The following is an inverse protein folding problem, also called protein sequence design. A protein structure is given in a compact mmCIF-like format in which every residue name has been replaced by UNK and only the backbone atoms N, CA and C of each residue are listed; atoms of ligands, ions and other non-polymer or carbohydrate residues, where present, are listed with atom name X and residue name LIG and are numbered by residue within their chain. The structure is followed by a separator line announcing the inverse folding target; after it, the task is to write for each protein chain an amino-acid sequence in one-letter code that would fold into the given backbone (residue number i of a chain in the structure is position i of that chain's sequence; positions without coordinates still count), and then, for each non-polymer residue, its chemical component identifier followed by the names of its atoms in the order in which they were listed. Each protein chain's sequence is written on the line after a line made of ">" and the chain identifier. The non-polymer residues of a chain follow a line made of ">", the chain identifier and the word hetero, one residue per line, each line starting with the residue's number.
data_IF_615172529438
#
_entry.id   IF_615172529438
#
_cell.length_a   1.000
_cell.length_b   1.000
_cell.length_c   1.000
_cell.angle_alpha   90.00
_cell.angle_beta   90.00
_cell.angle_gamma   90.00
#
_symmetry.space_group_name_H-M   'P 1'
#
loop_
_entity.id
_entity.type
_entity.pdbx_description
1 polymer ?
#
# COMPACT_ATOMS: atom_id res chain seq x y z
N UNK A 1 1.86 9.65 19.91
CA UNK A 1 2.09 8.79 18.66
C UNK A 1 2.63 9.76 17.67
N UNK A 2 2.90 9.17 16.66
CA UNK A 2 3.18 9.58 15.60
C UNK A 2 1.96 10.87 14.51
N UNK A 3 2.15 12.04 14.24
CA UNK A 3 0.96 12.90 13.52
C UNK A 3 0.77 12.09 12.33
N UNK A 4 1.66 11.22 11.50
CA UNK A 4 1.18 10.87 10.12
C UNK A 4 2.14 9.65 10.59
N UNK A 5 1.19 7.87 10.10
CA UNK A 5 2.06 6.94 9.98
C UNK A 5 2.28 6.69 8.54
N UNK A 6 3.58 6.49 8.25
CA UNK A 6 3.80 6.09 6.47
C UNK A 6 3.80 4.47 6.81
N UNK A 7 2.64 3.64 5.76
CA UNK A 7 3.33 2.05 6.24
C UNK A 7 3.53 2.11 4.05
N UNK A 8 4.53 1.43 4.18
CA UNK A 8 5.11 0.28 3.06
C UNK A 8 3.96 -0.62 3.40
N UNK A 9 3.30 -1.04 2.18
CA UNK A 9 2.01 -2.12 1.66
C UNK A 9 2.97 -3.27 1.04
N UNK A 10 4.32 -2.98 0.71
CA UNK A 10 5.02 -4.59 0.00
C UNK A 10 5.24 -5.67 0.81
N UNK A 11 4.47 -6.43 0.26
CA UNK A 11 4.45 -7.58 0.90
C UNK A 11 3.98 -7.50 1.94
N UNK A 12 2.50 -6.76 2.21
CA UNK A 12 1.49 -7.24 2.97
C UNK A 12 -0.32 -7.86 2.34
N UNK A 13 -0.86 -8.33 3.15
CA UNK A 13 -2.18 -9.23 2.54
C UNK A 13 -3.12 -7.93 2.32
N UNK A 14 -3.73 -7.58 1.60
CA UNK A 14 -4.98 -6.95 1.00
C UNK A 14 -5.87 -6.55 2.39
N UNK A 15 -6.72 -8.07 2.93
CA UNK A 15 -7.63 -7.42 3.59
C UNK A 15 -7.11 -7.11 5.22
N UNK A 16 -6.15 -8.13 5.48
CA UNK A 16 -5.52 -7.91 7.03
C UNK A 16 -5.01 -6.69 6.95
N UNK A 17 -4.65 -6.03 5.93
CA UNK A 17 -3.65 -4.60 6.25
C UNK A 17 -5.07 -3.68 6.09
N UNK A 18 -5.97 -3.94 5.52
CA UNK A 18 -7.06 -2.77 5.47
C UNK A 18 -7.86 -3.00 6.98
N UNK A 19 -7.91 -4.16 7.35
CA UNK A 19 -8.38 -3.79 8.68
C UNK A 19 -8.28 -3.37 9.74
N UNK A 20 -6.71 -3.14 9.85
CA UNK A 20 -5.92 -2.92 10.99
C UNK A 20 -5.96 -1.49 10.58
N UNK A 21 -5.39 -0.75 9.43
CA UNK A 21 -5.65 0.40 8.77
C UNK A 21 -7.33 1.30 9.16
N UNK A 22 -8.45 0.57 9.20
CA UNK A 22 -9.63 0.72 9.18
C UNK A 22 -9.50 1.56 10.63
N UNK A 23 -9.47 0.29 11.44
CA UNK A 23 -9.61 0.22 13.11
C UNK A 23 -9.00 1.77 13.41
N UNK A 24 -7.49 1.85 12.91
CA UNK A 24 -6.41 2.45 13.38
C UNK A 24 -7.11 4.39 12.97
N UNK A 25 -7.32 4.66 11.68
CA UNK A 25 -8.44 5.56 11.20
C UNK A 25 -9.22 5.74 12.31
N UNK A 26 -10.33 5.09 12.13
CA UNK A 26 -11.56 5.21 13.51
C UNK A 26 -11.03 5.41 14.69
N UNK A 27 -9.88 5.38 15.24
CA UNK A 27 -9.19 5.90 16.52
C UNK A 27 -8.36 7.59 16.13
N UNK A 28 -9.01 7.79 14.92
CA UNK A 28 -8.20 9.11 14.63
C UNK A 28 -6.70 9.05 14.35
N UNK A 29 -5.99 8.41 13.57
CA UNK A 29 -4.88 8.38 13.27
C UNK A 29 -5.02 8.34 11.53
N UNK A 30 -3.99 9.11 11.64
CA UNK A 30 -3.48 9.88 10.20
C UNK A 30 -2.45 8.84 9.32
N UNK A 31 -3.20 7.98 8.48
CA UNK A 31 -2.79 7.08 7.76
C UNK A 31 -2.09 7.14 6.52
N UNK A 32 -0.57 6.82 5.67
CA UNK A 32 -0.46 7.15 4.16
C UNK A 32 -0.05 5.73 3.62
N UNK A 33 -0.29 4.90 3.20
CA UNK A 33 -0.21 3.44 2.35
C UNK A 33 0.10 4.15 1.30
N UNK A 34 1.75 3.46 1.22
CA UNK A 34 2.33 3.82 -0.07
C UNK A 34 2.69 2.57 -0.50
N UNK A 35 2.90 2.04 -2.30
CA UNK A 35 3.29 0.90 -2.58
C UNK A 35 1.82 0.04 -2.83
N UNK A 36 1.19 0.39 -2.85
CA UNK A 36 -0.48 -0.01 -2.76
C UNK A 36 -0.28 -1.06 -4.53
N UNK A 37 0.71 -0.84 -5.25
CA UNK A 37 0.71 -1.78 -6.25
C UNK A 37 1.57 -3.43 -5.74
N UNK A 38 1.99 -3.30 -4.84
CA UNK A 38 2.97 -4.43 -4.16
C UNK A 38 2.26 -5.25 -2.98
N UNK A 39 1.04 -4.95 -2.82
CA UNK A 39 0.25 -5.55 -2.12
C UNK A 39 -0.04 -6.94 -2.18
N UNK A 40 -0.28 -7.94 -1.62
CA UNK A 40 -0.49 -9.36 -2.34
C UNK A 40 -1.68 -9.63 -1.59
N UNK A 41 -2.86 -10.72 -2.91
CA UNK A 41 -3.91 -11.24 -2.19
C UNK A 41 -3.78 -12.68 -2.22
N UNK A 42 -4.19 -13.40 -1.53
CA UNK A 42 -3.94 -14.63 -1.49
C UNK A 42 -4.90 -15.44 -2.77
N UNK A 43 -4.05 -16.72 -3.25
CA UNK A 43 -5.18 -17.07 -4.42
C UNK A 43 -4.21 -16.78 -5.87
N UNK A 44 -4.31 -17.60 -6.79
CA UNK A 44 -3.47 -17.12 -8.05
C UNK A 44 -4.05 -15.98 -9.13
N UNK A 45 -3.64 -15.58 -9.66
CA UNK A 45 -3.48 -14.64 -11.01
C UNK A 45 -5.17 -14.72 -11.68
N UNK A 46 -5.03 -15.84 -12.16
CA UNK A 46 -6.67 -16.02 -12.81
C UNK A 46 -8.24 -15.87 -11.84
N UNK A 47 -8.11 -16.70 -10.54
CA UNK A 47 -8.86 -17.06 -9.78
C UNK A 47 -9.15 -15.51 -9.37
N UNK A 48 -7.77 -14.47 -9.02
CA UNK A 48 -8.40 -12.91 -8.63
C UNK A 48 -8.88 -12.16 -10.16
N UNK A 49 -8.72 -12.45 -10.55
CA UNK A 49 -9.01 -11.76 -12.11
C UNK A 49 -10.30 -12.57 -12.34
N UNK A 50 -10.87 -13.35 -12.26
CA UNK A 50 -12.26 -13.87 -12.60
C UNK A 50 -12.92 -13.19 -11.19
N UNK A 51 -12.66 -12.74 -10.07
CA UNK A 51 -13.39 -12.28 -8.61
C UNK A 51 -13.69 -10.57 -9.12
N UNK A 52 -12.80 -10.05 -9.55
CA UNK A 52 -12.73 -8.98 -10.12
C UNK A 52 -13.51 -8.96 -11.23
N UNK A 53 -13.36 -9.76 -12.43
CA UNK A 53 -14.65 -9.16 -13.83
C UNK A 53 -15.93 -9.70 -13.03
N UNK A 54 -16.11 -10.49 -11.93
CA UNK A 54 -17.40 -10.59 -11.73
C UNK A 54 -18.10 -9.27 -10.90
N UNK A 55 -17.54 -8.34 -10.35
CA UNK A 55 -17.20 -7.55 -9.82
C UNK A 55 -17.36 -5.99 -10.83
N UNK A 56 -16.98 -6.56 -12.00
CA UNK A 56 -17.13 -5.44 -13.33
C UNK A 56 -18.49 -5.54 -14.26
N UNK A 57 -19.19 -6.54 -13.78
CA UNK A 57 -20.43 -7.11 -14.43
C UNK A 57 -21.48 -6.40 -13.08
N UNK A 58 -21.19 -5.71 -12.31
CA UNK A 58 -22.25 -5.14 -11.64
C UNK A 58 -22.23 -3.36 -11.76
N UNK A 59 -23.06 -3.42 -12.65
CA UNK A 59 -23.58 -2.55 -13.38
C UNK A 59 -24.93 -1.63 -12.79
N UNK A 60 -25.55 -0.92 -12.75
CA UNK A 60 -26.93 -0.42 -12.60
C UNK A 60 -27.52 -0.29 -14.32
N UNK A 61 -28.28 -0.94 -14.75
CA UNK A 61 -28.49 -1.38 -16.23
C UNK A 61 -29.45 -0.22 -16.66
N UNK A 62 -30.26 0.62 -15.78
CA UNK A 62 -30.71 1.97 -16.22
C UNK A 62 -29.93 2.55 -16.80
N UNK A 63 -29.07 3.27 -15.78
CA UNK A 63 -27.75 4.38 -15.93
C UNK A 63 -26.70 4.27 -15.45
N UNK A 64 -25.50 3.22 -15.69
CA UNK A 64 -24.38 2.78 -15.59
C UNK A 64 -23.30 3.77 -14.69
N UNK A 65 -23.85 5.14 -15.20
CA UNK A 65 -22.96 6.10 -14.32
C UNK A 65 -23.21 6.84 -13.11
N UNK A 66 -24.43 6.09 -12.95
CA UNK A 66 -24.82 6.24 -11.53
C UNK A 66 -24.76 5.09 -10.38
N UNK A 67 -24.26 3.73 -11.15
CA UNK A 67 -23.86 2.73 -10.92
C UNK A 67 -22.53 2.80 -9.59
N UNK A 68 -22.60 1.48 -9.38
CA UNK A 68 -20.82 0.84 -8.74
C UNK A 68 -19.65 1.59 -9.55
N UNK A 69 -18.91 2.54 -9.26
CA UNK A 69 -17.59 2.68 -9.66
C UNK A 69 -16.61 1.88 -9.93
N UNK A 70 -15.90 1.17 -10.62
CA UNK A 70 -15.07 0.02 -10.97
C UNK A 70 -13.73 0.96 -10.93
N UNK A 71 -12.83 1.46 -10.03
CA UNK A 71 -11.51 1.50 -9.91
C UNK A 71 -10.38 0.42 -10.51
N UNK A 72 -9.64 0.97 -11.40
CA UNK A 72 -8.99 -0.70 -11.78
C UNK A 72 -7.17 -0.01 -10.81
N UNK A 73 -7.04 1.14 -10.14
CA UNK A 73 -5.86 1.57 -9.86
C UNK A 73 -5.42 0.78 -8.25
N UNK A 74 -4.70 0.32 -8.31
CA UNK A 74 -4.21 -0.49 -6.74
C UNK A 74 -4.37 0.20 -5.32
N UNK A 75 -4.08 1.52 -5.43
CA UNK A 75 -4.24 2.62 -4.34
C UNK A 75 -5.98 2.58 -4.30
N UNK A 76 -6.59 2.64 -5.26
CA UNK A 76 -8.29 2.75 -4.79
C UNK A 76 -8.99 1.29 -4.56
N UNK A 77 -8.03 0.50 -5.33
CA UNK A 77 -8.73 -1.11 -5.09
C UNK A 77 -8.52 -1.26 -3.94
N UNK A 78 -7.14 -0.75 -2.56
CA UNK A 78 -7.27 -0.56 -1.26
C UNK A 78 -8.31 0.12 -0.87
N UNK A 79 -8.04 1.54 -1.22
CA UNK A 79 -8.99 2.31 -0.48
C UNK A 79 -10.27 1.72 -0.57
N UNK A 80 -11.18 1.28 -1.54
CA UNK A 80 -11.98 0.68 -1.39
C UNK A 80 -12.59 -0.29 -0.59
N UNK A 81 -11.51 -0.96 -0.63
CA UNK A 81 -11.62 -2.30 0.42
C UNK A 81 -11.43 -2.05 1.92
N UNK A 82 -11.15 -0.51 2.47
CA UNK A 82 -11.05 0.20 3.93
C UNK A 82 -12.28 0.66 3.93
N UNK A 83 -13.10 1.02 2.61
CA UNK A 83 -14.35 2.34 2.91
C UNK A 83 -15.11 0.98 3.26
N UNK A 84 -14.88 -0.31 2.54
CA UNK A 84 -16.15 -1.53 2.91
C UNK A 84 -15.86 -1.66 4.49
N UNK A 85 -14.80 -1.21 5.44
CA UNK A 85 -14.71 -1.85 6.95
C UNK A 85 -14.85 -1.01 7.65
N UNK A 86 -15.62 0.66 6.88
CA UNK A 86 -15.44 2.07 7.75
C UNK A 86 -17.36 2.25 7.96
N UNK A 87 -17.70 2.67 8.37
CA UNK A 87 -19.24 3.05 8.50
C UNK A 87 -19.45 4.33 7.62
N UNK A 88 -19.11 5.08 6.48
CA UNK A 88 -18.22 5.66 5.56
C UNK A 88 -19.38 6.50 5.16
N UNK A 89 -20.86 6.02 5.30
CA UNK A 89 -22.11 7.21 5.26
C UNK A 89 -22.20 7.87 6.26
N UNK A 90 -21.50 7.64 7.49
CA UNK A 90 -21.87 8.56 8.76
C UNK A 90 -20.45 9.63 8.50
N UNK A 91 -20.59 10.73 9.26
CA UNK A 91 -19.66 11.90 9.53
C UNK A 91 -18.33 11.42 10.20
N UNK A 92 -18.41 10.59 10.70
CA UNK A 92 -17.41 9.92 11.55
C UNK A 92 -16.84 9.04 10.70
N UNK A 93 -17.09 8.32 10.22
CA UNK A 93 -16.97 7.22 8.95
C UNK A 93 -15.86 8.31 7.95
N UNK A 94 -16.96 9.32 7.30
CA UNK A 94 -16.28 10.18 6.08
C UNK A 94 -14.79 10.90 6.99
N UNK A 95 -14.76 11.03 7.82
CA UNK A 95 -13.75 11.88 8.39
C UNK A 95 -12.22 10.64 8.50
N UNK A 96 -12.90 9.57 8.94
CA UNK A 96 -12.09 8.56 9.31
C UNK A 96 -11.19 8.08 7.83
N UNK A 97 -11.74 8.30 6.90
CA UNK A 97 -11.30 8.06 5.18
C UNK A 97 -10.43 9.33 4.79
N UNK A 98 -11.45 10.22 5.35
CA UNK A 98 -10.41 11.64 4.99
C UNK A 98 -8.66 11.37 5.84
N UNK A 99 -8.57 10.67 6.57
CA UNK A 99 -7.21 10.55 7.34
C UNK A 99 -6.65 9.45 6.66
N UNK A 100 -7.20 8.61 5.71
CA UNK A 100 -6.26 7.40 4.73
C UNK A 100 -6.11 8.01 3.48
N UNK A 101 -4.64 8.28 3.44
CA UNK A 101 -4.14 8.71 1.93
C UNK A 101 -3.57 7.24 1.26
N UNK A 102 -4.14 6.73 -0.34
CA UNK A 102 -3.02 5.80 -0.27
C UNK A 102 -2.62 5.89 -1.54
N UNK A 103 -1.54 5.22 -2.16
CA UNK A 103 -0.07 5.40 -3.22
C UNK A 103 -0.12 4.55 -3.73
N UNK A 104 0.20 4.63 -4.87
CA UNK A 104 0.62 3.72 -6.09
C UNK A 104 2.36 4.42 -5.94
N UNK A 105 3.54 2.87 -5.83
CA UNK A 105 5.03 3.52 -5.41
C UNK A 105 5.32 4.84 -3.81
N UNK A 106 6.35 5.36 -4.15
CA UNK A 106 6.68 6.61 -3.09
C UNK A 106 6.75 7.85 -3.76
N UNK A 107 5.34 8.71 -3.62
CA UNK A 107 5.63 9.96 -3.66
C UNK A 107 6.39 10.56 -2.97
N UNK A 108 7.19 11.52 -3.13
CA UNK A 108 7.29 12.70 -2.73
C UNK A 108 6.03 13.56 -1.52
N UNK A 109 6.16 13.68 -0.48
CA UNK A 109 7.30 13.88 0.35
C UNK A 109 7.32 12.50 1.25
N UNK A 110 6.69 11.52 0.55
CA UNK A 110 6.48 9.92 1.91
C UNK A 110 8.12 9.21 1.02
N UNK A 111 8.75 9.73 0.46
CA UNK A 111 10.33 9.30 -0.02
C UNK A 111 11.07 8.95 0.89
N UNK A 112 11.17 10.34 1.36
CA UNK A 112 12.27 10.46 2.75
C UNK A 112 11.81 10.41 4.22
N UNK A 113 10.60 9.90 4.46
CA UNK A 113 9.82 9.69 5.55
C UNK A 113 10.08 8.29 5.54
N UNK A 114 10.89 7.83 7.15
CA UNK A 114 10.51 6.46 7.71
C UNK A 114 9.01 5.41 7.64
N UNK A 115 9.18 4.32 6.74
CA UNK A 115 8.09 3.89 6.27
C UNK A 115 7.75 2.67 7.43
N UNK A 116 6.77 2.52 7.71
CA UNK A 116 6.48 1.39 9.35
C UNK A 116 6.06 0.02 8.23
N UNK A 117 5.85 -0.76 8.84
CA UNK A 117 5.33 -2.29 8.26
C UNK A 117 4.71 -2.66 9.76
N UNK A 118 3.62 -3.49 8.53
CA UNK A 118 2.42 -3.72 10.11
C UNK A 118 2.81 -5.68 9.72
N UNK A 119 3.44 -6.04 11.11
CA UNK A 119 3.80 -7.65 11.02
C UNK A 119 2.44 -8.38 10.71
N UNK A 120 1.51 -8.32 11.39
CA UNK A 120 0.27 -8.88 11.13
C UNK A 120 -0.47 -9.22 9.61
N UNK A 121 0.09 -8.17 9.20
CA UNK A 121 -0.35 -8.49 7.50
C UNK A 121 0.40 -8.82 6.73
N UNK A 122 2.01 -9.32 7.20
CA UNK A 122 2.68 -9.57 6.12
C UNK A 122 2.20 -10.68 5.58
N UNK A 123 2.57 -10.79 4.15
CA UNK A 123 2.65 -11.99 3.66
C UNK A 123 3.14 -13.25 4.23
N UNK A 124 4.34 -13.08 4.41
CA UNK A 124 5.27 -14.27 4.72
C UNK A 124 5.03 -14.90 6.29
N UNK A 125 4.29 -14.19 6.90
CA UNK A 125 3.87 -14.85 7.82
C UNK A 125 2.33 -15.16 8.02
N UNK A 126 1.69 -14.92 7.33
CA UNK A 126 -0.06 -14.98 7.02
C UNK A 126 -0.64 -15.89 6.10
N UNK A 127 0.44 -16.63 5.22
CA UNK A 127 0.21 -17.19 3.78
C UNK A 127 1.60 -18.46 4.00
N UNK A 128 0.70 -19.38 4.28
CA UNK A 128 1.67 -20.65 4.02
C UNK A 128 2.21 -20.99 2.75
N UNK A 129 3.57 -21.80 3.17
CA UNK A 129 4.55 -22.27 1.79
C UNK A 129 4.02 -22.78 0.52
N UNK A 130 4.11 -22.60 -0.62
CA UNK A 130 3.55 -22.63 -1.39
C UNK A 130 1.94 -22.89 -2.19
N UNK A 131 1.49 -22.10 -1.37
CA UNK A 131 0.22 -21.21 -1.94
C UNK A 131 0.67 -20.24 -2.29
N UNK A 132 -0.32 -20.30 -4.00
CA UNK A 132 -0.20 -19.28 -5.00
C UNK A 132 -1.11 -18.20 -4.38
N UNK A 133 0.03 -16.47 -5.07
CA UNK A 133 -0.60 -15.71 -4.32
C UNK A 133 -0.66 -14.35 -5.25
N UNK A 134 -1.27 -13.48 -6.08
CA UNK A 134 -0.77 -12.56 -6.74
C UNK A 134 -0.31 -10.82 -6.32
N UNK A 135 0.29 -9.99 -6.65
CA UNK A 135 0.56 -8.96 -6.65
C UNK A 135 -1.05 -7.69 -6.73
N UNK A 136 -1.23 -7.13 -6.51
CA UNK A 136 -2.30 -6.07 -6.69
C UNK A 136 -1.90 -5.40 -7.96
N UNK A 137 -1.11 -4.90 -7.96
CA UNK A 137 -0.37 -4.00 -9.19
C UNK A 137 -0.76 -5.36 -10.83
N UNK A 138 -0.54 -6.62 -10.74
CA UNK A 138 -0.75 -7.55 -11.55
C UNK A 138 -2.01 -7.96 -11.25
N UNK A 139 -3.21 -7.61 -10.96
CA UNK A 139 -4.55 -8.14 -10.85
C UNK A 139 -5.12 -6.53 -11.70
N UNK A 140 -4.31 -5.59 -11.12
CA UNK A 140 -4.97 -3.97 -11.60
C UNK A 140 -4.58 -3.97 -12.94
N UNK A 141 -3.54 -4.65 -13.80
CA UNK A 141 -2.91 -4.28 -14.85
C UNK A 141 -4.04 -5.27 -15.52
N UNK A 142 -4.07 -6.48 -15.14
CA UNK A 142 -5.10 -7.47 -16.46
C UNK A 142 -6.42 -6.80 -16.45
N UNK A 143 -6.50 -5.86 -15.74
CA UNK A 143 -8.66 -5.33 -15.34
C UNK A 143 -8.19 -3.93 -15.52
N UNK A 144 -7.59 -3.08 -16.58
CA UNK A 144 -7.58 -2.34 -17.30
C UNK A 144 -6.52 -0.54 -16.55
N UNK A 145 -5.82 -0.94 -15.49
CA UNK A 145 -4.94 0.43 -14.96
C UNK A 145 -3.68 0.09 -16.02
N UNK A 146 -3.66 1.28 -16.68
CA UNK A 146 -2.30 1.86 -17.92
C UNK A 146 -1.23 2.13 -17.10
N UNK A 147 -0.87 2.83 -15.64
CA UNK A 147 0.34 3.18 -15.46
C UNK A 147 1.27 2.21 -14.64
N UNK A 148 0.76 0.77 -14.59
CA UNK A 148 2.40 0.20 -14.22
C UNK A 148 3.31 0.34 -14.75
N UNK A 149 3.74 0.49 -16.24
CA UNK A 149 4.83 0.78 -16.35
C UNK A 149 5.36 1.84 -16.36
N UNK A 150 5.03 2.83 -15.99
CA UNK A 150 5.19 4.41 -15.57
C UNK A 150 5.62 4.40 -13.83
N UNK A 151 5.26 3.69 -13.15
CA UNK A 151 5.42 3.73 -12.06
C UNK A 151 6.74 2.67 -11.57
N UNK A 152 6.66 1.73 -12.30
CA UNK A 152 7.90 0.94 -12.03
C UNK A 152 9.29 1.76 -12.16
N UNK A 153 9.10 2.74 -13.24
CA UNK A 153 10.56 3.33 -13.91
C UNK A 153 10.54 4.12 -12.73
N UNK A 154 9.34 5.29 -12.08
CA UNK A 154 9.67 6.09 -11.38
C UNK A 154 10.09 5.35 -10.01
N UNK A 155 9.79 4.03 -9.42
CA UNK A 155 10.31 3.45 -8.20
C UNK A 155 11.73 3.05 -8.69
N UNK A 156 12.10 2.55 -9.92
CA UNK A 156 13.41 2.33 -10.28
C UNK A 156 14.17 3.42 -10.15
N UNK A 157 13.93 4.61 -10.35
CA UNK A 157 14.83 5.72 -10.41
C UNK A 157 14.81 6.68 -8.86
N UNK A 158 13.49 6.26 -8.29
CA UNK A 158 13.73 6.39 -6.70
C UNK A 158 14.58 5.43 -5.87
N UNK A 159 14.72 4.25 -6.19
CA UNK A 159 15.44 3.21 -5.53
C UNK A 159 16.90 3.79 -5.71
N UNK A 160 17.49 3.71 -7.26
CA UNK A 160 18.41 4.56 -6.95
C UNK A 160 18.93 5.86 -6.28
N UNK A 161 18.21 6.30 -6.45
CA UNK A 161 18.38 7.83 -5.16
C UNK A 161 18.84 7.30 -3.95
N UNK A 162 17.70 5.92 -3.03
CA UNK A 162 17.96 5.62 -2.32
C UNK A 162 18.93 4.57 -1.60
N UNK A 163 19.44 3.85 -3.07
CA UNK A 163 20.63 3.49 -3.10
C UNK A 163 22.30 4.52 -2.71
N UNK A 164 22.32 5.16 -3.27
CA UNK A 164 23.33 6.87 -2.94
C UNK A 164 23.11 7.37 -1.31
N UNK A 165 22.04 7.63 -1.32
CA UNK A 165 21.11 7.92 0.11
C UNK A 165 22.16 6.77 1.29
N UNK A 166 21.54 5.45 0.95
CA UNK A 166 22.52 4.27 1.62
C UNK A 166 23.90 4.28 2.19
N UNK A 167 24.91 4.49 0.78
CA UNK A 167 25.58 4.33 1.09
C UNK A 167 26.94 5.50 2.17
N UNK A 168 26.02 6.89 1.57
CA UNK A 168 26.76 7.23 2.28
C UNK A 168 26.28 7.22 3.66
N UNK A 169 24.91 7.13 4.29
CA UNK A 169 24.39 7.01 5.23
C UNK A 169 25.49 5.96 5.88
N UNK A 170 25.83 4.63 5.08
CA UNK A 170 26.88 3.96 6.18
C UNK A 170 28.24 3.87 6.17
N UNK A 171 28.79 4.72 5.33
CA UNK A 171 29.58 5.18 5.36
C UNK A 171 30.42 6.17 6.51
N UNK A 172 29.41 7.14 6.89
CA UNK A 172 28.87 7.86 7.94
C UNK A 172 28.51 7.43 9.31
N UNK A 173 28.07 6.40 9.19
CA UNK A 173 27.86 5.99 10.47
C UNK A 173 29.46 5.11 10.99
N UNK A 174 29.76 4.15 9.93
CA UNK A 174 31.24 4.01 10.20
C UNK A 174 32.26 4.74 10.89
N UNK A 175 32.13 5.88 10.07
CA UNK A 175 33.10 7.31 10.64
C UNK A 175 32.82 7.32 12.25
N UNK A 176 31.67 7.74 12.79
CA UNK A 176 31.07 7.88 14.01
C UNK A 176 31.11 7.27 14.46
N UNK A 177 31.17 5.46 14.57
CA UNK A 177 31.85 4.83 15.51
C UNK A 177 32.66 4.88 15.41
N UNK A 178 33.60 4.69 15.06
CA UNK A 178 35.31 4.74 15.04
C UNK A 178 35.45 6.55 16.06
N UNK A 179 35.14 7.38 15.78
CA UNK A 179 35.53 8.67 15.80
C UNK A 179 35.15 8.36 17.94
N UNK A 180 33.55 7.50 17.88
CA UNK A 180 33.41 7.33 19.44
C UNK A 180 34.30 6.34 19.86
N UNK A 181 35.13 5.23 19.62
CA UNK A 181 35.90 4.38 19.89
C UNK A 181 37.22 5.43 20.50
N UNK A 182 37.39 5.95 19.27
CA UNK A 182 38.87 6.85 19.84
C UNK A 182 38.68 8.01 20.70
N UNK A 183 37.49 8.12 21.37
CA UNK A 183 37.19 9.38 22.31
C UNK A 183 36.49 8.79 23.84
N UNK A 184 36.54 7.16 23.70
CA UNK A 184 36.79 6.54 24.46
C UNK A 184 38.12 5.78 25.31
N UNK A 185 38.56 6.18 24.60
CA UNK A 185 40.16 5.65 24.48
C UNK A 185 40.57 6.27 25.34
#
# INVERSE_FOLDING_TARGET
>A
MPKTVVIDARGHMLGRLASIVAKQALNGQHIVVTRAEEINVSGGLVRQKMKYERFLRKRMNSNPKKGPIHFRAPSRIFWRTVRGMVPHKTKRGAAALERLKTFEGVPPPYDKVKRMVVPDALKVLRLQHGHKFCKLGDLAASVGWKHKASVAELEARRLEKAKGFYLAKKKLTALKAAAAAQAAA
#
